data_IF_058506048616
#
_entry.id   IF_058506048616
#
_cell.length_a   1.000
_cell.length_b   1.000
_cell.length_c   1.000
_cell.angle_alpha   90.00
_cell.angle_beta   90.00
_cell.angle_gamma   90.00
#
_symmetry.space_group_name_H-M   'P 1'
#
loop_
_entity.id
_entity.type
_entity.pdbx_description
1 polymer ?
#
# COMPACT_ATOMS: atom_id res chain seq x y z
N UNK A 1 -15.70 -5.66 -10.26
CA UNK A 1 -14.57 -4.30 -10.29
C UNK A 1 -14.14 -4.52 -8.87
N UNK A 2 -13.22 -3.71 -8.54
CA UNK A 2 -12.32 -4.98 -7.51
C UNK A 2 -12.41 -4.55 -6.34
N UNK A 3 -11.89 -5.01 -5.59
CA UNK A 3 -10.63 -5.03 -4.17
C UNK A 3 -9.58 -3.98 -4.43
N UNK A 4 -9.20 -4.53 -5.47
CA UNK A 4 -7.63 -3.96 -5.80
C UNK A 4 -7.41 -2.48 -6.12
N UNK A 5 -8.49 -1.65 -7.14
CA UNK A 5 -9.23 -0.47 -6.69
C UNK A 5 -9.38 0.60 -5.77
N UNK A 6 -9.84 -0.49 -4.68
CA UNK A 6 -9.99 0.39 -3.60
C UNK A 6 -9.30 0.23 -2.49
N UNK A 7 -7.89 -0.74 -2.68
CA UNK A 7 -6.89 -0.81 -1.99
C UNK A 7 -5.97 0.29 -2.44
N UNK A 8 -5.94 0.99 -3.66
CA UNK A 8 -5.30 2.13 -5.13
C UNK A 8 -5.86 3.10 -4.16
N UNK A 9 -7.32 3.57 -3.95
CA UNK A 9 -7.78 4.36 -3.57
C UNK A 9 -7.58 5.02 -2.58
N UNK A 10 -7.75 4.04 -1.60
CA UNK A 10 -7.05 4.23 0.17
C UNK A 10 -6.06 4.91 0.63
N UNK A 11 -4.79 4.02 -0.14
CA UNK A 11 -3.39 4.28 -0.25
C UNK A 11 -3.37 5.57 -0.64
N UNK A 12 -3.82 6.69 -1.40
CA UNK A 12 -3.95 7.53 -2.03
C UNK A 12 -4.19 8.72 -0.65
N UNK A 13 -5.16 8.15 0.42
CA UNK A 13 -5.82 9.05 1.41
C UNK A 13 -4.90 9.49 2.39
N UNK A 14 -4.62 10.60 2.94
CA UNK A 14 -3.39 10.70 3.48
C UNK A 14 -4.12 10.45 5.31
N UNK A 15 -3.17 9.79 6.10
CA UNK A 15 -2.82 9.40 7.30
C UNK A 15 -4.00 8.34 7.46
N UNK A 16 -4.40 7.77 6.46
CA UNK A 16 -4.48 6.23 6.08
C UNK A 16 -3.60 5.01 6.13
N UNK A 17 -3.31 4.55 7.84
CA UNK A 17 -2.08 3.67 7.47
C UNK A 17 -2.81 2.36 7.23
N UNK A 18 -1.85 1.01 7.27
CA UNK A 18 -2.34 -0.15 6.65
C UNK A 18 -3.78 -1.16 7.26
N UNK A 19 -3.41 -1.02 8.82
CA UNK A 19 -4.47 -1.53 9.22
C UNK A 19 -5.34 -0.46 9.31
N UNK A 20 -5.98 0.54 8.97
CA UNK A 20 -7.56 1.69 8.95
C UNK A 20 -7.40 0.87 6.86
N UNK A 21 -6.79 0.80 6.20
CA UNK A 21 -7.36 0.56 4.63
C UNK A 21 -8.06 -0.92 5.06
N UNK A 22 -7.13 -1.86 5.60
CA UNK A 22 -7.49 -3.29 5.41
C UNK A 22 -9.16 -3.79 6.27
N UNK A 23 -9.38 -2.55 7.30
CA UNK A 23 -10.43 -2.61 7.82
C UNK A 23 -11.73 -2.01 7.41
N UNK A 24 -11.13 -0.91 6.37
CA UNK A 24 -12.14 -0.02 5.51
C UNK A 24 -12.33 -1.01 4.10
N UNK A 25 -11.51 -1.94 3.63
CA UNK A 25 -11.81 -3.13 2.19
C UNK A 25 -12.34 -3.93 3.14
N UNK A 26 -12.25 -4.43 4.26
CA UNK A 26 -13.04 -5.67 4.37
C UNK A 26 -14.65 -5.51 4.82
N UNK A 27 -14.94 -4.27 5.21
CA UNK A 27 -16.36 -3.93 5.41
C UNK A 27 -16.83 -3.18 3.69
N UNK A 28 -16.05 -2.61 3.39
CA UNK A 28 -16.95 -1.80 1.94
C UNK A 28 -16.73 -2.36 0.87
N UNK A 29 -15.94 -3.57 1.02
CA UNK A 29 -15.35 -4.72 -0.32
C UNK A 29 -15.58 -4.57 -2.31
N UNK A 30 -15.25 -2.82 -2.08
CA UNK A 30 -15.00 -2.26 -3.65
C UNK A 30 -14.98 -0.70 -3.85
N UNK A 31 -14.40 -0.27 -4.59
CA UNK A 31 -14.43 1.02 -5.02
C UNK A 31 -15.49 1.97 -5.40
N UNK A 32 -16.45 1.21 -6.11
CA UNK A 32 -17.99 2.09 -6.27
C UNK A 32 -18.39 1.77 -5.08
N UNK A 33 -18.50 1.02 -4.11
CA UNK A 33 -19.37 1.26 -2.92
C UNK A 33 -18.79 2.30 -1.56
N UNK A 34 -17.07 2.53 -2.43
CA UNK A 34 -16.30 3.00 -1.34
C UNK A 34 -17.18 4.60 -1.42
N UNK A 35 -17.64 5.13 -3.28
CA UNK A 35 -17.59 6.40 -3.39
C UNK A 35 -19.40 6.31 -2.90
N UNK A 36 -20.07 5.67 -2.57
CA UNK A 36 -21.37 5.43 -2.08
C UNK A 36 -21.70 5.39 -0.48
N UNK A 37 -20.64 5.24 0.11
CA UNK A 37 -20.60 4.47 1.79
C UNK A 37 -20.82 6.13 2.51
N UNK A 38 -22.12 5.69 3.09
CA UNK A 38 -22.37 7.07 4.13
C UNK A 38 -21.78 7.08 4.99
N UNK A 39 -21.78 7.81 5.76
CA UNK A 39 -20.63 8.80 7.09
C UNK A 39 -20.81 7.45 8.18
N UNK A 40 -21.95 7.42 8.18
CA UNK A 40 -22.13 6.66 9.82
C UNK A 40 -21.37 5.14 9.59
N UNK A 41 -21.33 4.55 8.12
CA UNK A 41 -20.83 3.44 8.33
C UNK A 41 -19.54 3.21 8.29
N UNK A 42 -18.89 4.66 7.86
CA UNK A 42 -17.36 4.55 8.15
C UNK A 42 -17.23 4.80 9.48
N UNK A 43 -17.51 5.67 10.67
CA UNK A 43 -17.72 5.62 11.97
C UNK A 43 -17.93 4.46 12.47
N UNK A 44 -18.57 3.43 12.34
CA UNK A 44 -18.28 2.06 13.07
C UNK A 44 -17.07 1.40 12.69
N UNK A 45 -16.21 1.51 11.48
CA UNK A 45 -15.10 0.82 11.04
C UNK A 45 -14.24 0.84 12.18
N UNK A 46 -13.50 -0.36 12.93
CA UNK A 46 -12.23 -0.36 13.64
C UNK A 46 -11.35 0.62 13.38
N UNK A 47 -10.84 1.86 14.19
CA UNK A 47 -9.96 2.72 14.05
C UNK A 47 -10.17 3.86 13.01
N UNK A 48 -11.38 4.30 12.71
CA UNK A 48 -11.95 5.47 12.28
C UNK A 48 -12.48 6.24 12.93
N UNK A 49 -11.96 7.36 13.32
CA UNK A 49 -12.57 8.53 14.20
C UNK A 49 -13.29 9.60 13.71
N UNK A 50 -13.85 10.94 14.45
CA UNK A 50 -14.29 11.98 13.26
C UNK A 50 -13.60 12.09 11.95
N UNK A 51 -11.89 12.70 12.79
CA UNK A 51 -11.53 13.29 11.96
C UNK A 51 -10.41 12.11 10.52
N UNK A 52 -10.52 11.04 11.22
CA UNK A 52 -10.18 10.30 10.09
C UNK A 52 -11.13 10.24 8.86
N UNK A 53 -12.93 10.05 9.15
CA UNK A 53 -13.72 9.71 8.55
C UNK A 53 -14.22 11.05 7.46
N UNK A 54 -13.92 12.27 8.28
CA UNK A 54 -14.11 13.77 7.63
C UNK A 54 -13.16 13.57 6.53
N UNK A 55 -11.77 12.82 6.90
CA UNK A 55 -10.48 13.24 5.60
C UNK A 55 -10.98 11.93 4.51
N UNK A 56 -11.47 11.08 4.66
CA UNK A 56 -12.41 10.29 3.92
C UNK A 56 -13.48 10.80 3.21
N UNK A 57 -13.92 11.17 3.96
CA UNK A 57 -15.07 12.09 2.76
C UNK A 57 -14.48 13.22 2.24
N UNK A 58 -13.65 14.40 2.43
CA UNK A 58 -12.85 14.87 1.60
C UNK A 58 -12.56 14.33 0.57
N UNK A 59 -11.36 13.44 0.79
CA UNK A 59 -10.43 12.95 -0.67
C UNK A 59 -11.09 11.47 -1.47
N UNK A 60 -12.28 11.04 -0.46
CA UNK A 60 -13.24 9.87 -1.64
C UNK A 60 -13.44 10.49 -3.12
N UNK A 61 -13.76 11.72 -3.39
CA UNK A 61 -14.29 12.25 -4.68
C UNK A 61 -12.60 12.62 -5.43
N UNK A 62 -11.88 13.09 -4.83
CA UNK A 62 -10.55 13.86 -5.39
C UNK A 62 -9.80 12.36 -5.73
N UNK A 63 -9.87 11.08 -4.80
CA UNK A 63 -8.59 10.00 -5.88
C UNK A 63 -9.42 9.31 -6.41
N UNK A 64 -8.88 8.96 -7.73
CA UNK A 64 -8.45 7.76 -8.58
C UNK A 64 -7.88 6.84 -9.15
N UNK A 65 -8.13 5.88 -8.62
CA UNK A 65 -7.30 4.70 -8.48
C UNK A 65 -6.74 4.48 -9.87
N UNK A 66 -7.14 4.37 -10.89
CA UNK A 66 -7.21 4.96 -12.78
C UNK A 66 -6.33 5.51 -13.38
N UNK A 67 -6.49 6.72 -12.89
CA UNK A 67 -5.32 7.96 -12.93
C UNK A 67 -3.90 7.20 -12.34
N UNK A 68 -3.99 6.34 -11.11
CA UNK A 68 -2.50 6.37 -10.67
C UNK A 68 -2.26 5.06 -10.75
N UNK A 69 -3.26 3.66 -11.30
CA UNK A 69 -2.86 2.66 -12.15
C UNK A 69 -1.58 3.41 -13.99
N UNK A 70 -2.02 4.04 -14.20
CA UNK A 70 -1.95 4.52 -15.91
C UNK A 70 -0.80 5.41 -15.70
N UNK A 71 -0.69 6.13 -13.97
CA UNK A 71 0.81 6.91 -13.92
C UNK A 71 2.32 5.69 -13.71
N UNK A 72 1.78 4.57 -12.91
CA UNK A 72 2.86 3.96 -12.73
C UNK A 72 2.86 3.10 -14.08
N UNK A 73 2.08 2.73 -14.62
CA UNK A 73 1.88 1.66 -15.76
C UNK A 73 2.96 2.49 -16.78
N UNK A 74 3.44 4.18 -17.08
CA UNK A 74 3.59 4.95 -18.20
C UNK A 74 5.30 5.28 -17.29
N UNK A 75 5.17 5.12 -16.16
CA UNK A 75 6.61 4.79 -15.54
C UNK A 75 7.58 3.78 -15.01
N UNK A 76 6.97 2.49 -15.68
CA UNK A 76 7.34 1.13 -15.75
C UNK A 76 7.55 0.73 -14.30
N UNK A 77 6.42 1.01 -13.70
CA UNK A 77 5.79 0.47 -12.15
C UNK A 77 4.65 0.01 -12.14
N UNK A 78 4.76 -1.34 -11.47
CA UNK A 78 3.72 -2.51 -11.18
C UNK A 78 3.58 -1.88 -10.11
N UNK A 79 1.80 -1.64 -9.73
CA UNK A 79 1.41 -1.58 -8.38
C UNK A 79 1.04 -2.73 -8.46
N UNK A 80 0.84 -3.39 -7.20
CA UNK A 80 0.29 -4.36 -6.39
C UNK A 80 -0.51 -4.30 -5.15
N UNK A 81 -1.09 -5.08 -4.81
CA UNK A 81 -2.24 -4.75 -3.44
C UNK A 81 -2.22 -5.96 -2.97
N UNK A 82 -2.90 -6.29 -1.63
CA UNK A 82 -2.70 -7.22 -0.56
C UNK A 82 -3.68 -8.17 -1.18
N UNK A 83 -4.81 -7.75 -2.14
CA UNK A 83 -5.49 -8.85 -2.80
C UNK A 83 -4.86 -9.53 -4.05
N UNK A 84 -3.96 -8.99 -4.38
CA UNK A 84 -3.03 -9.45 -5.87
C UNK A 84 -2.12 -11.16 -5.62
N UNK A 85 -2.66 -11.81 -6.23
CA UNK A 85 -1.41 -13.29 -6.40
C UNK A 85 -0.52 -12.96 -6.19
N UNK A 86 0.17 -11.50 -7.40
CA UNK A 86 1.78 -12.05 -6.95
C UNK A 86 2.41 -10.94 -6.04
N UNK A 87 1.45 -10.17 -5.05
CA UNK A 87 1.90 -9.92 -3.58
C UNK A 87 2.55 -11.03 -2.81
N UNK A 88 3.79 -10.58 -2.42
CA UNK A 88 4.86 -11.12 -1.95
C UNK A 88 4.37 -11.82 -0.33
N UNK A 89 4.33 -13.23 -0.88
CA UNK A 89 4.18 -14.56 0.61
C UNK A 89 4.42 -13.71 1.85
N UNK A 90 5.99 -13.58 2.07
CA UNK A 90 6.73 -13.14 3.18
C UNK A 90 6.31 -12.16 3.75
N UNK A 91 5.74 -10.99 2.52
CA UNK A 91 5.78 -9.51 3.14
C UNK A 91 3.91 -9.42 3.41
N UNK A 92 3.16 -10.33 2.89
CA UNK A 92 1.81 -10.78 3.28
C UNK A 92 1.88 -11.06 5.18
N UNK A 93 2.70 -11.97 5.66
CA UNK A 93 2.50 -12.76 6.75
C UNK A 93 2.95 -11.53 7.97
N UNK A 94 3.91 -10.45 7.74
CA UNK A 94 4.28 -9.86 8.53
C UNK A 94 2.84 -8.99 9.27
N UNK A 95 2.86 -8.45 10.51
CA UNK A 95 2.19 -8.00 11.59
C UNK A 95 1.40 -6.99 11.12
N UNK A 96 2.07 -6.11 10.03
CA UNK A 96 0.98 -5.03 9.49
C UNK A 96 1.63 -4.67 7.96
N UNK A 97 1.81 -5.19 7.16
CA UNK A 97 1.68 -5.30 5.66
C UNK A 97 1.43 -4.18 4.79
N UNK A 98 2.13 -3.69 3.95
CA UNK A 98 1.43 -2.66 3.10
C UNK A 98 0.59 -3.11 2.32
N UNK A 99 -0.60 -1.95 2.15
CA UNK A 99 -1.68 -2.23 1.88
C UNK A 99 -1.52 -2.58 -0.12
N UNK A 100 -0.43 -1.73 -0.16
CA UNK A 100 0.24 -1.26 -1.74
C UNK A 100 1.19 -1.37 -2.20
N UNK A 101 1.58 -1.69 -2.80
CA UNK A 101 3.44 -2.15 -3.30
C UNK A 101 3.57 -1.35 -4.76
N UNK A 102 4.38 -0.35 -4.92
CA UNK A 102 5.20 0.08 -5.84
C UNK A 102 6.19 -0.56 -6.21
N UNK A 103 6.46 -1.26 -7.16
CA UNK A 103 7.16 -2.42 -7.98
C UNK A 103 7.69 -2.00 -9.02
N UNK A 104 9.31 -1.88 -9.40
CA UNK A 104 10.04 -1.95 -10.51
C UNK A 104 10.84 -2.88 -10.49
N UNK A 105 11.45 -3.31 -11.87
CA UNK A 105 12.53 -4.82 -12.24
C UNK A 105 11.73 -5.59 -11.86
N UNK A 106 12.62 -6.97 -11.85
CA UNK A 106 12.57 -8.53 -11.78
C UNK A 106 11.81 -8.91 -10.77
N UNK A 107 10.76 -8.85 -10.66
CA UNK A 107 9.87 -9.53 -9.38
C UNK A 107 9.58 -11.21 -8.96
N UNK A 108 10.24 -11.81 -10.10
CA UNK A 108 10.54 -13.23 -9.41
C UNK A 108 11.49 -13.42 -8.39
N UNK A 109 12.61 -12.58 -8.73
CA UNK A 109 13.47 -12.63 -7.44
C UNK A 109 12.87 -12.44 -5.71
N UNK A 110 11.58 -12.39 -5.36
CA UNK A 110 11.15 -11.85 -4.54
C UNK A 110 10.62 -13.34 -3.88
N UNK A 111 10.65 -14.65 -4.38
CA UNK A 111 10.72 -16.13 -3.63
C UNK A 111 12.01 -16.77 -3.86
N UNK A 112 13.08 -15.82 -3.85
CA UNK A 112 14.87 -16.35 -3.26
C UNK A 112 14.63 -15.65 -2.03
N UNK A 113 15.60 -16.67 -0.88
CA UNK A 113 15.80 -16.37 0.28
C UNK A 113 16.73 -14.76 0.17
N UNK A 114 16.45 -13.99 1.03
CA UNK A 114 16.77 -12.59 0.97
C UNK A 114 17.57 -12.36 2.46
N UNK A 115 18.45 -11.69 2.25
CA UNK A 115 18.74 -11.15 3.36
C UNK A 115 18.33 -9.46 3.71
N UNK A 116 17.81 -8.93 4.53
CA UNK A 116 17.99 -7.91 4.84
C UNK A 116 18.94 -6.48 5.11
N UNK A 117 19.91 -5.83 4.80
CA UNK A 117 20.52 -4.89 5.12
C UNK A 117 20.26 -3.80 5.48
N UNK A 118 20.29 -3.67 7.08
CA UNK A 118 19.55 -2.14 7.31
C UNK A 118 20.36 -1.38 8.22
N UNK A 119 20.34 -0.28 8.16
CA UNK A 119 21.18 1.19 8.38
C UNK A 119 20.54 2.01 9.15
N UNK A 120 21.07 3.26 9.55
CA UNK A 120 20.42 4.61 10.53
C UNK A 120 20.52 5.09 8.77
N UNK A 121 19.31 6.10 9.14
CA UNK A 121 19.23 7.34 7.92
C UNK A 121 20.18 8.09 7.60
N UNK A 122 21.15 8.60 8.44
CA UNK A 122 22.52 8.93 8.13
C UNK A 122 23.56 8.02 8.56
N UNK A 123 23.57 6.77 7.65
CA UNK A 123 24.78 6.04 7.23
C UNK A 123 26.02 6.58 7.21
N UNK A 124 27.35 6.38 8.02
CA UNK A 124 28.66 6.56 7.89
C UNK A 124 29.66 6.09 6.53
N UNK A 125 29.84 6.56 6.18
CA UNK A 125 31.08 6.00 4.62
C UNK A 125 31.42 4.66 4.64
N UNK A 126 31.53 4.56 6.07
CA UNK A 126 31.94 2.73 6.44
C UNK A 126 30.78 1.92 6.14
N UNK A 127 30.19 2.66 6.58
CA UNK A 127 28.29 1.41 6.95
C UNK A 127 27.88 1.36 5.02
N UNK A 128 27.68 2.64 4.52
CA UNK A 128 27.63 3.01 3.11
C UNK A 128 28.67 1.85 2.09
N UNK A 129 29.97 1.53 2.31
CA UNK A 129 30.55 1.37 1.52
C UNK A 129 30.58 -0.64 1.64
N UNK A 130 30.29 -0.75 3.42
CA UNK A 130 30.12 -2.27 3.23
C UNK A 130 28.91 -2.72 3.23
N UNK A 131 27.75 -2.39 2.72
CA UNK A 131 26.56 -2.50 2.66
C UNK A 131 26.90 -2.67 0.85
N UNK A 132 27.18 -1.52 -0.17
CA UNK A 132 27.91 -1.79 -1.26
C UNK A 132 27.95 -2.91 -1.17
N UNK A 133 29.33 -3.46 -1.24
CA UNK A 133 29.88 -4.52 -0.90
C UNK A 133 29.22 -6.01 -0.71
N UNK A 134 28.70 -6.12 0.11
CA UNK A 134 27.29 -6.85 0.10
C UNK A 134 26.57 -6.97 -0.29
N UNK A 135 26.29 -6.15 -0.84
CA UNK A 135 24.94 -6.37 -1.89
C UNK A 135 25.55 -6.90 -3.39
N UNK A 136 26.49 -6.54 -3.59
CA UNK A 136 26.95 -6.87 -4.93
C UNK A 136 27.52 -8.59 -5.01
N UNK A 137 27.61 -9.08 -3.99
CA UNK A 137 27.95 -10.14 -3.71
C UNK A 137 29.45 -10.88 -3.81
#
# INVERSE_FOLDING_TARGET
MSERELYIALNLIPKLGSVRIKNLVDEVKSYELFLRTERETFLHIPGINRNICDTIIEYRQRVNPYIEIDKAERLGVKIVTLCDPEYPNLLKNIYDPPPVLYMKGNLSILDYQAIALVGTRKATFYGKSVAMKLAKG
#
